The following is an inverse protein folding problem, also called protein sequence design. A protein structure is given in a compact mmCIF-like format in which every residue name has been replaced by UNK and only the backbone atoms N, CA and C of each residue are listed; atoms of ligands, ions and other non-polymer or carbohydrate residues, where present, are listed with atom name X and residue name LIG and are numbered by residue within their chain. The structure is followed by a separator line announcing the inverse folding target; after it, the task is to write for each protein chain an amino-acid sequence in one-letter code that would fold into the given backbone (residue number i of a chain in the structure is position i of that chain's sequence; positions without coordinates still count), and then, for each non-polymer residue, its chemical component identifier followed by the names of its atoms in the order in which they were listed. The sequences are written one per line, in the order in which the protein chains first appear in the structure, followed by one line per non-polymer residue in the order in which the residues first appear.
data_IF_635100125874
#
_entry.id   IF_635100125874
#
_cell.length_a   1.000
_cell.length_b   1.000
_cell.length_c   1.000
_cell.angle_alpha   90.00
_cell.angle_beta   90.00
_cell.angle_gamma   90.00
#
_symmetry.space_group_name_H-M   'P 1'
#
loop_
_entity.id
_entity.type
_entity.pdbx_description
1 polymer ?
#
# COMPACT_ATOMS: atom_id res chain seq x y z
N UNK A 1 8.34 -4.74 -10.07
CA UNK A 1 7.78 -4.94 -8.59
C UNK A 1 7.01 -3.00 -8.55
N UNK A 2 8.33 -1.69 -8.47
CA UNK A 2 7.96 -0.31 -8.49
C UNK A 2 7.17 -0.35 -9.65
N UNK A 3 6.96 -0.39 -11.21
CA UNK A 3 6.28 -0.46 -12.34
C UNK A 3 4.96 -1.34 -11.68
N UNK A 4 4.99 -2.28 -11.32
CA UNK A 4 3.64 -3.25 -11.10
C UNK A 4 3.18 -2.25 -9.25
N UNK A 5 3.18 -1.93 -8.91
CA UNK A 5 2.65 -0.91 -7.71
C UNK A 5 2.28 0.79 -8.25
N UNK A 6 2.98 1.24 -9.33
CA UNK A 6 2.26 2.39 -9.59
C UNK A 6 0.87 1.93 -10.57
N UNK A 7 1.46 0.78 -11.28
CA UNK A 7 0.30 0.93 -12.50
C UNK A 7 -1.14 0.20 -11.71
N UNK A 8 -1.16 -0.51 -10.34
CA UNK A 8 -2.12 -0.66 -9.38
C UNK A 8 -2.91 0.60 -8.81
N UNK A 9 -2.10 1.45 -8.19
CA UNK A 9 -2.18 2.32 -7.19
C UNK A 9 -2.94 3.37 -8.91
N UNK A 10 -2.31 3.57 -9.71
CA UNK A 10 -3.11 4.38 -10.64
C UNK A 10 -4.69 3.98 -11.26
N UNK A 11 -4.89 2.38 -11.65
CA UNK A 11 -5.94 1.42 -11.44
C UNK A 11 -7.10 2.09 -10.96
N UNK A 12 -6.79 2.08 -9.33
CA UNK A 12 -7.34 2.54 -7.96
C UNK A 12 -8.24 3.51 -8.40
N UNK A 13 -7.01 4.85 -8.59
CA UNK A 13 -7.77 6.51 -8.58
C UNK A 13 -8.29 6.37 -9.73
N UNK A 14 -8.40 5.59 -10.78
CA UNK A 14 -9.50 5.85 -11.78
C UNK A 14 -10.83 5.23 -11.77
N UNK A 15 -10.91 4.00 -11.64
CA UNK A 15 -11.67 2.84 -10.74
C UNK A 15 -12.66 4.45 -9.43
N UNK A 16 -11.89 4.34 -8.82
CA UNK A 16 -12.57 5.19 -8.04
C UNK A 16 -12.99 6.79 -7.98
N UNK A 17 -12.70 7.00 -9.53
CA UNK A 17 -12.84 8.56 -10.04
C UNK A 17 -14.46 7.91 -10.96
N UNK A 18 -14.07 6.63 -11.50
CA UNK A 18 -15.33 6.46 -12.43
C UNK A 18 -16.63 5.53 -11.88
N UNK A 19 -15.93 4.43 -10.94
CA UNK A 19 -17.40 3.36 -10.25
C UNK A 19 -16.43 3.23 -8.19
N UNK A 20 -16.94 4.24 -7.72
CA UNK A 20 -16.48 4.39 -6.57
C UNK A 20 -16.96 3.37 -5.17
N UNK A 21 -17.76 2.51 -5.90
CA UNK A 21 -18.67 1.27 -5.26
C UNK A 21 -18.33 -0.11 -5.97
N UNK A 22 -16.81 0.25 -7.04
CA UNK A 22 -16.43 -0.94 -7.63
C UNK A 22 -15.79 -1.94 -6.71
N UNK A 23 -16.51 -3.28 -6.80
CA UNK A 23 -15.90 -4.67 -5.81
C UNK A 23 -14.46 -4.57 -6.27
N UNK A 24 -13.89 -4.49 -7.57
CA UNK A 24 -12.77 -4.44 -7.90
C UNK A 24 -11.55 -3.47 -7.28
N UNK A 25 -12.38 -2.38 -6.33
CA UNK A 25 -11.17 -1.48 -5.80
C UNK A 25 -11.06 -2.28 -4.60
N UNK A 26 -11.49 -2.69 -4.00
CA UNK A 26 -10.79 -3.71 -2.85
C UNK A 26 -9.72 -4.83 -3.26
N UNK A 27 -10.19 -5.20 -4.35
CA UNK A 27 -9.16 -6.72 -4.77
C UNK A 27 -7.59 -5.73 -5.13
N UNK A 28 -8.08 -4.85 -5.58
CA UNK A 28 -6.62 -3.79 -6.20
C UNK A 28 -5.60 -3.51 -4.99
N UNK A 29 -6.59 -3.38 -3.93
CA UNK A 29 -5.92 -2.48 -2.22
C UNK A 29 -5.41 -3.43 -1.91
N UNK A 30 -5.94 -4.87 -1.76
CA UNK A 30 -5.63 -6.21 -1.12
C UNK A 30 -4.30 -6.31 -1.76
N UNK A 31 -4.44 -6.41 -3.28
CA UNK A 31 -3.48 -6.63 -4.01
C UNK A 31 -1.85 -5.32 -3.91
N UNK A 32 -2.42 -4.31 -3.54
CA UNK A 32 -1.26 -3.48 -3.13
C UNK A 32 -0.70 -3.65 -1.80
N UNK A 33 -1.42 -4.22 -0.65
CA UNK A 33 -0.80 -4.68 0.31
C UNK A 33 -0.22 -5.35 0.67
N UNK A 34 -0.47 -7.00 -0.23
CA UNK A 34 0.19 -7.78 -0.46
C UNK A 34 1.50 -7.92 -1.14
N UNK A 35 1.97 -7.19 -2.23
CA UNK A 35 2.88 -6.52 -2.91
C UNK A 35 3.70 -5.54 -1.97
N UNK A 36 3.36 -4.90 -1.52
CA UNK A 36 4.23 -4.51 -0.56
C UNK A 36 5.01 -4.70 0.87
N UNK A 37 3.90 -6.13 1.79
CA UNK A 37 4.61 -6.97 2.32
C UNK A 37 5.64 -7.79 1.51
N UNK A 38 5.22 -8.70 0.75
CA UNK A 38 6.16 -9.30 0.15
C UNK A 38 7.84 -8.50 -0.38
N UNK A 39 7.64 -7.19 -0.51
CA UNK A 39 8.77 -5.83 -0.86
C UNK A 39 9.51 -5.84 0.36
N UNK A 40 9.17 -5.80 1.44
CA UNK A 40 9.55 -5.92 2.78
C UNK A 40 10.32 -6.71 3.33
N UNK A 41 9.26 -7.52 2.99
CA UNK A 41 9.75 -9.42 3.06
C UNK A 41 11.22 -9.49 2.57
N UNK A 42 11.13 -9.14 1.55
CA UNK A 42 12.71 -9.33 0.39
C UNK A 42 13.55 -8.12 1.35
N UNK A 43 13.04 -7.04 1.22
CA UNK A 43 14.10 -5.85 1.69
C UNK A 43 14.67 -6.51 2.85
N UNK A 44 14.29 -6.68 4.43
CA UNK A 44 14.19 -7.68 5.53
C UNK A 44 15.00 -8.88 5.22
N UNK A 45 14.84 -9.67 4.07
CA UNK A 45 16.02 -10.99 3.76
C UNK A 45 17.64 -10.25 3.20
N UNK A 46 16.94 -9.33 2.56
CA UNK A 46 18.46 -9.00 2.14
C UNK A 46 19.28 -7.91 2.89
N UNK A 47 19.34 -7.71 3.82
CA UNK A 47 19.57 -6.45 4.87
C UNK A 47 19.45 -7.23 6.22
N UNK A 48 20.82 -7.24 7.03
CA UNK A 48 20.68 -7.52 8.17
C UNK A 48 20.75 -6.54 9.06
N UNK A 49 20.33 -5.11 8.62
CA UNK A 49 20.06 -4.27 9.46
C UNK A 49 19.07 -2.99 8.77
N UNK A 50 18.02 -3.60 9.32
CA UNK A 50 16.73 -2.72 9.10
C UNK A 50 15.60 -3.24 9.71
N UNK A 51 15.13 -2.83 10.84
CA UNK A 51 14.55 -3.28 11.79
C UNK A 51 13.15 -3.58 10.95
N UNK A 52 12.64 -4.52 11.00
CA UNK A 52 11.57 -4.50 10.24
C UNK A 52 9.52 -3.82 10.60
N UNK A 53 9.97 -2.87 11.73
CA UNK A 53 9.11 -2.03 12.31
C UNK A 53 9.63 -0.74 11.47
N UNK A 54 10.69 -0.49 11.24
CA UNK A 54 10.91 0.91 10.41
C UNK A 54 10.45 1.08 8.69
N UNK A 55 10.90 -0.22 8.30
CA UNK A 55 10.12 -0.37 7.20
C UNK A 55 8.85 -0.44 7.08
N UNK A 56 8.00 -1.08 8.32
CA UNK A 56 6.39 -0.82 8.29
C UNK A 56 5.89 -0.09 8.75
N UNK A 57 6.75 1.36 9.47
CA UNK A 57 6.27 2.71 9.69
C UNK A 57 6.17 3.30 8.66
N UNK A 58 7.23 3.26 7.65
CA UNK A 58 7.35 4.00 6.12
C UNK A 58 6.65 3.67 5.12
N UNK A 59 6.01 2.38 4.86
CA UNK A 59 5.19 1.68 3.99
C UNK A 59 4.12 2.24 4.90
N UNK A 60 3.10 2.38 6.44
CA UNK A 60 2.30 2.94 6.79
C UNK A 60 2.25 4.77 5.72
N UNK A 61 2.76 5.22 6.54
CA UNK A 61 3.14 6.76 5.71
C UNK A 61 2.60 6.89 4.34
N UNK A 62 3.52 6.04 3.61
CA UNK A 62 3.51 6.27 2.33
C UNK A 62 2.00 6.18 1.54
N UNK A 63 1.16 4.79 2.90
CA UNK A 63 -0.03 4.24 2.13
C UNK A 63 -0.98 5.46 2.41
N UNK A 64 -0.96 5.94 3.63
CA UNK A 64 -1.46 7.39 4.20
C UNK A 64 -1.97 8.35 3.09
N UNK A 65 -0.25 8.99 2.88
CA UNK A 65 0.25 10.11 1.87
C UNK A 65 -0.90 9.41 0.83
N UNK A 66 -0.82 8.81 0.06
CA UNK A 66 -1.34 7.80 -1.31
C UNK A 66 -2.78 8.07 -0.69
N UNK A 67 -3.30 8.01 0.08
CA UNK A 67 -5.14 8.12 0.66
C UNK A 67 -5.54 6.52 0.45
N UNK A 68 -4.46 5.64 0.34
CA UNK A 68 -5.12 4.27 0.22
C UNK A 68 -5.57 3.28 1.78
N UNK A 69 -4.89 3.94 2.91
CA UNK A 69 -5.55 3.41 4.25
C UNK A 69 -5.76 5.02 4.65
N UNK A 70 -6.70 5.05 5.39
CA UNK A 70 -7.36 6.01 6.74
C UNK A 70 -6.10 6.34 7.77
N UNK A 71 -6.40 7.62 7.92
CA UNK A 71 -5.70 8.19 9.06
C UNK A 71 -6.24 7.65 10.69
N UNK A 72 -5.76 6.37 10.78
CA UNK A 72 -6.40 6.37 13.00
C UNK A 72 -6.18 7.11 13.63
N UNK A 73 -6.28 8.04 13.31
CA UNK A 73 -5.89 9.32 14.30
C UNK A 73 -7.14 10.32 14.50
N UNK A 74 -8.33 9.47 14.51
CA UNK A 74 -9.47 10.97 14.70
C UNK A 74 -10.51 10.01 15.21
N UNK A 75 -10.21 9.50 17.29
CA UNK A 75 -10.88 9.18 17.73
C UNK A 75 -10.61 9.37 19.31
N UNK A 76 -10.33 10.74 20.06
CA UNK A 76 -10.76 10.75 21.33
C UNK A 76 -11.13 12.15 21.58
#
# INVERSE_FOLDING_TARGET
MKDTLTSIIAAIKILKTENPDSPAIGILEDSVKTLCKQYTMDLSAMSSVIEFEEVKKELENGLKLLGIISNSAANK
#
